data_IF_051018846084
#
_entry.id   IF_051018846084
#
_cell.length_a   1.000
_cell.length_b   1.000
_cell.length_c   1.000
_cell.angle_alpha   90.00
_cell.angle_beta   90.00
_cell.angle_gamma   90.00
#
_symmetry.space_group_name_H-M   'P 1'
#
loop_
_entity.id
_entity.type
_entity.pdbx_description
1 polymer ?
#
# COMPACT_ATOMS: atom_id res chain seq x y z
N UNK A 1 17.63 24.05 15.69
CA UNK A 1 17.44 22.16 16.48
C UNK A 1 17.90 21.82 15.95
N UNK A 2 18.83 21.82 15.50
CA UNK A 2 20.21 21.18 14.43
C UNK A 2 21.17 20.90 15.70
N UNK A 3 21.03 22.41 16.48
CA UNK A 3 22.33 22.88 17.35
C UNK A 3 22.59 22.32 18.28
N UNK A 4 21.13 22.02 19.07
CA UNK A 4 20.68 21.21 20.51
C UNK A 4 20.75 20.00 20.58
N UNK A 5 20.50 19.17 19.05
CA UNK A 5 20.62 17.72 19.08
C UNK A 5 22.50 17.67 19.26
N UNK A 6 23.24 18.32 19.00
CA UNK A 6 24.88 18.20 18.76
C UNK A 6 24.81 18.01 20.11
N UNK A 7 24.78 18.95 21.12
CA UNK A 7 24.85 19.12 22.43
C UNK A 7 24.64 18.08 23.50
N UNK A 8 23.12 17.41 22.92
CA UNK A 8 23.35 16.43 23.68
C UNK A 8 24.05 15.24 23.35
N UNK A 9 25.02 14.96 22.19
CA UNK A 9 25.08 13.97 21.64
C UNK A 9 26.94 13.95 21.37
N UNK A 10 27.63 14.63 22.27
CA UNK A 10 29.09 14.87 22.98
C UNK A 10 29.06 13.37 23.72
N UNK A 11 28.08 12.34 24.19
CA UNK A 11 28.57 11.48 25.07
C UNK A 11 28.38 10.29 23.94
N UNK A 12 27.74 10.43 22.57
CA UNK A 12 27.25 9.35 21.83
C UNK A 12 27.70 9.32 20.88
N UNK A 13 28.73 9.70 20.65
CA UNK A 13 29.17 10.21 18.97
C UNK A 13 29.63 8.86 18.08
N UNK A 14 29.34 7.95 18.84
CA UNK A 14 29.52 6.47 18.18
C UNK A 14 28.63 5.51 18.28
N UNK A 15 27.41 5.68 18.37
CA UNK A 15 26.04 5.06 17.77
C UNK A 15 25.48 5.42 16.69
N UNK A 16 25.86 6.54 16.61
CA UNK A 16 25.42 7.44 15.40
C UNK A 16 25.30 6.94 14.25
N UNK A 17 26.98 5.96 13.74
CA UNK A 17 27.08 5.52 12.49
C UNK A 17 25.85 4.44 11.97
N UNK A 18 25.57 3.49 13.58
CA UNK A 18 25.02 2.61 13.62
C UNK A 18 23.59 2.80 13.40
N UNK A 19 22.84 3.47 13.60
CA UNK A 19 22.04 4.29 13.75
C UNK A 19 21.59 4.66 12.41
N UNK A 20 22.60 4.80 11.82
CA UNK A 20 22.66 5.45 10.37
C UNK A 20 22.99 3.87 9.23
N UNK A 21 23.46 3.25 9.71
CA UNK A 21 23.58 1.87 9.28
C UNK A 21 22.40 1.17 9.14
N UNK A 22 21.66 1.15 10.14
CA UNK A 22 20.43 0.52 10.32
C UNK A 22 19.07 1.47 9.13
N UNK A 23 18.92 2.48 9.38
CA UNK A 23 17.89 3.41 8.46
C UNK A 23 18.36 3.46 7.53
N UNK A 24 19.61 4.01 6.93
CA UNK A 24 19.90 4.15 5.60
C UNK A 24 20.58 2.61 4.35
N UNK A 25 20.59 1.59 5.41
CA UNK A 25 20.57 0.43 4.76
C UNK A 25 19.09 0.15 4.44
N UNK A 26 18.39 -0.24 5.11
CA UNK A 26 16.92 -0.12 4.57
C UNK A 26 16.56 0.58 3.63
N UNK A 27 16.76 1.82 4.00
CA UNK A 27 16.20 2.89 2.53
C UNK A 27 17.37 2.35 1.56
N UNK A 28 18.33 1.91 1.54
CA UNK A 28 19.01 2.17 0.52
C UNK A 28 18.70 0.73 -0.38
N UNK A 29 18.45 -0.42 0.33
CA UNK A 29 17.91 -1.75 0.01
C UNK A 29 16.13 -1.28 -1.38
N UNK A 30 15.90 -0.52 -0.49
CA UNK A 30 13.91 -0.03 -1.32
C UNK A 30 14.34 0.72 -2.03
N UNK A 31 15.37 1.70 -2.00
CA UNK A 31 15.58 2.45 -3.92
C UNK A 31 16.77 1.61 -4.32
N UNK A 32 17.38 1.27 -4.42
CA UNK A 32 17.96 0.56 -5.06
C UNK A 32 17.23 -0.95 -5.78
N UNK A 33 15.59 -1.04 -5.40
CA UNK A 33 14.75 -2.06 -5.74
C UNK A 33 14.07 -1.26 -6.62
N UNK A 34 13.86 -0.11 -6.45
CA UNK A 34 13.13 1.27 -6.80
C UNK A 34 14.04 1.40 -8.38
N UNK A 35 15.66 1.41 -8.36
CA UNK A 35 16.79 2.13 -9.04
C UNK A 35 16.71 0.99 -10.31
N UNK A 36 16.13 -0.60 -9.64
CA UNK A 36 16.56 -1.40 -10.36
C UNK A 36 15.41 -1.71 -11.48
N UNK A 37 13.83 -1.62 -10.94
CA UNK A 37 12.74 -1.22 -10.93
C UNK A 37 12.57 -0.47 -12.33
N UNK A 38 12.92 0.94 -12.32
CA UNK A 38 13.08 1.86 -12.69
C UNK A 38 13.81 1.95 -14.06
N UNK A 39 14.98 1.33 -14.01
CA UNK A 39 16.29 0.86 -15.11
C UNK A 39 15.18 -0.19 -16.35
N UNK A 40 14.46 -0.87 -15.31
CA UNK A 40 13.63 -2.12 -16.00
C UNK A 40 12.47 -1.69 -17.22
N UNK A 41 11.83 -0.45 -16.06
CA UNK A 41 10.78 0.40 -16.93
C UNK A 41 11.11 1.34 -18.01
N UNK A 42 12.21 2.24 -17.40
CA UNK A 42 12.68 3.47 -18.68
C UNK A 42 13.08 3.06 -20.49
N UNK A 43 12.93 1.49 -20.48
CA UNK A 43 13.23 1.15 -21.96
C UNK A 43 11.28 1.25 -22.39
N UNK A 44 11.10 1.13 -22.00
CA UNK A 44 9.31 1.92 -21.80
C UNK A 44 8.55 2.98 -22.26
N UNK A 45 9.49 3.62 -21.34
CA UNK A 45 8.58 5.38 -21.09
C UNK A 45 8.23 5.66 -22.46
N UNK A 46 7.25 6.45 -22.80
CA UNK A 46 6.71 6.49 -24.12
C UNK A 46 5.33 5.71 -24.73
N UNK A 47 5.40 4.24 -24.15
CA UNK A 47 4.66 3.41 -24.52
C UNK A 47 3.51 3.37 -24.07
N UNK A 48 2.35 3.28 -24.73
CA UNK A 48 0.93 3.36 -24.25
C UNK A 48 0.57 2.64 -23.25
N UNK A 49 -0.20 2.64 -22.17
CA UNK A 49 -0.59 1.58 -21.48
C UNK A 49 -2.30 1.07 -22.36
N UNK A 50 -2.05 -0.23 -22.49
CA UNK A 50 -2.71 -1.40 -22.71
C UNK A 50 -3.81 -1.41 -21.87
N UNK A 51 -5.12 -1.10 -21.96
CA UNK A 51 -6.26 -1.53 -21.13
C UNK A 51 -6.63 -2.89 -21.76
N UNK A 52 -6.29 -4.05 -20.71
CA UNK A 52 -6.57 -5.30 -21.06
C UNK A 52 -8.08 -5.72 -20.07
N UNK A 53 -9.28 -5.53 -20.60
CA UNK A 53 -10.41 -6.49 -20.08
C UNK A 53 -10.10 -7.61 -20.16
N UNK A 54 -10.65 -8.13 -18.68
CA UNK A 54 -10.92 -9.92 -18.39
C UNK A 54 -11.74 -11.04 -18.64
N UNK A 55 -11.84 -11.48 -19.77
CA UNK A 55 -13.03 -12.20 -19.75
C UNK A 55 -13.44 -13.56 -18.33
N UNK A 56 -14.69 -13.53 -18.22
CA UNK A 56 -14.76 -14.09 -16.70
C UNK A 56 -14.60 -15.72 -16.81
N UNK A 57 -13.93 -16.00 -17.34
CA UNK A 57 -13.41 -17.69 -17.64
C UNK A 57 -11.98 -17.41 -17.76
N UNK A 58 -11.43 -15.99 -18.34
CA UNK A 58 -10.08 -15.48 -18.46
C UNK A 58 -9.48 -15.25 -17.33
N UNK A 59 -9.75 -15.74 -16.19
CA UNK A 59 -8.29 -15.37 -14.72
C UNK A 59 -8.64 -16.90 -13.87
N UNK A 60 -7.25 -16.98 -13.80
CA UNK A 60 -6.99 -18.02 -13.08
C UNK A 60 -6.01 -17.84 -11.73
N UNK A 61 -5.93 -18.39 -10.93
CA UNK A 61 -4.84 -18.22 -9.52
C UNK A 61 -4.55 -19.34 -9.44
N UNK A 62 -3.16 -19.37 -8.81
CA UNK A 62 -2.14 -20.37 -7.99
C UNK A 62 -1.12 -19.75 -6.72
N UNK A 63 -1.96 -19.56 -5.43
CA UNK A 63 -1.36 -18.60 -4.85
C UNK A 63 -1.29 -16.60 -4.81
N UNK A 64 -0.33 -16.64 -4.73
CA UNK A 64 -0.16 -15.70 -5.34
C UNK A 64 -0.06 -14.89 -6.66
N UNK A 65 0.38 -16.12 -7.46
CA UNK A 65 -0.28 -16.08 -9.20
C UNK A 65 -1.10 -15.73 -9.62
N UNK A 66 -0.93 -14.84 -10.60
CA UNK A 66 -2.15 -14.35 -11.65
C UNK A 66 -1.88 -14.80 -12.71
N UNK A 67 -2.88 -15.39 -13.69
CA UNK A 67 -2.89 -15.48 -15.14
C UNK A 67 -3.76 -15.26 -15.41
N UNK A 68 -3.77 -14.01 -16.05
CA UNK A 68 -4.98 -13.12 -17.35
C UNK A 68 -4.85 -13.94 -18.81
N UNK A 69 -6.17 -14.39 -18.96
CA UNK A 69 -6.36 -14.94 -20.62
C UNK A 69 -5.93 -13.48 -21.57
N UNK A 70 -5.28 -13.49 -22.66
CA UNK A 70 -5.13 -12.28 -23.33
C UNK A 70 -6.11 -12.71 -24.36
N UNK A 71 -6.38 -12.12 -26.12
CA UNK A 71 -7.31 -12.14 -26.96
C UNK A 71 -6.82 -12.72 -27.83
N UNK A 72 -5.34 -13.00 -28.28
CA UNK A 72 -4.54 -13.86 -28.79
C UNK A 72 -4.14 -15.15 -28.20
N UNK A 73 -5.45 -15.34 -26.93
CA UNK A 73 -5.44 -17.46 -26.52
C UNK A 73 -4.28 -17.56 -25.66
N UNK A 74 -3.02 -16.55 -25.69
CA UNK A 74 -1.89 -16.82 -24.57
C UNK A 74 -2.22 -16.26 -23.32
N UNK A 75 -1.15 -16.27 -22.52
CA UNK A 75 -1.78 -16.22 -21.05
C UNK A 75 -0.35 -14.92 -20.10
N UNK A 76 -0.69 -13.79 -19.94
CA UNK A 76 -0.27 -12.85 -18.89
C UNK A 76 -0.41 -13.22 -17.30
N UNK A 77 1.07 -13.52 -16.75
CA UNK A 77 1.50 -14.08 -15.66
C UNK A 77 1.82 -13.24 -15.25
N UNK A 78 1.45 -12.84 -13.28
CA UNK A 78 2.29 -11.56 -12.73
C UNK A 78 1.76 -12.34 -11.65
N UNK A 79 2.62 -11.89 -10.39
CA UNK A 79 2.06 -11.83 -8.75
C UNK A 79 1.70 -10.46 -8.51
N UNK A 80 0.37 -10.97 -7.63
CA UNK A 80 -0.33 -10.07 -7.13
C UNK A 80 -0.42 -10.52 -5.78
N UNK A 81 -0.27 -9.54 -4.43
CA UNK A 81 -0.76 -10.12 -3.34
C UNK A 81 -1.94 -10.17 -3.42
N UNK A 82 -2.46 -10.93 -2.20
CA UNK A 82 -3.88 -10.63 -1.98
C UNK A 82 -4.99 -9.57 -2.48
N UNK A 83 -4.82 -8.59 -1.96
CA UNK A 83 -6.12 -7.31 -2.08
C UNK A 83 -5.98 -6.65 -3.88
N UNK A 84 -5.03 -6.65 -4.12
CA UNK A 84 -5.30 -6.07 -5.78
C UNK A 84 -5.26 -7.43 -6.78
N UNK A 85 -5.29 -8.80 -5.96
CA UNK A 85 -5.84 -9.97 -6.82
C UNK A 85 -7.95 -10.05 -6.64
N UNK A 86 -7.76 -9.63 -5.51
CA UNK A 86 -9.46 -9.37 -5.19
C UNK A 86 -9.81 -8.83 -6.19
N UNK A 87 -9.20 -7.55 -5.91
CA UNK A 87 -9.39 -6.29 -6.91
C UNK A 87 -9.62 -6.48 -8.32
N UNK A 88 -8.41 -6.95 -9.17
CA UNK A 88 -8.62 -8.04 -10.42
C UNK A 88 -10.02 -8.44 -10.66
N UNK A 89 -9.98 -9.61 -9.46
CA UNK A 89 -10.92 -10.79 -9.69
C UNK A 89 -12.39 -10.27 -9.56
N UNK A 90 -12.81 -8.91 -9.06
CA UNK A 90 -13.82 -7.77 -8.96
C UNK A 90 -14.07 -6.92 -10.31
N UNK A 91 -13.21 -6.26 -10.78
CA UNK A 91 -13.01 -4.96 -11.88
C UNK A 91 -12.67 -5.83 -13.42
N UNK A 92 -11.81 -6.93 -13.39
CA UNK A 92 -12.00 -7.60 -14.32
C UNK A 92 -11.07 -6.77 -15.52
N UNK A 93 -10.62 -5.87 -14.89
CA UNK A 93 -9.33 -4.54 -15.66
C UNK A 93 -8.14 -4.56 -15.29
N UNK A 94 -6.81 -4.91 -16.08
CA UNK A 94 -5.46 -4.79 -16.29
C UNK A 94 -4.94 -4.02 -16.93
N UNK A 95 -3.98 -2.76 -16.82
CA UNK A 95 -3.48 -2.21 -17.37
C UNK A 95 -1.73 -2.72 -17.62
N UNK A 96 -1.67 -3.01 -18.60
CA UNK A 96 -0.51 -3.61 -19.24
C UNK A 96 0.27 -2.38 -20.27
N UNK A 97 1.75 -2.68 -19.69
CA UNK A 97 3.05 -1.46 -20.89
C UNK A 97 3.62 -2.56 -21.11
N UNK A 98 4.20 -2.44 -22.72
CA UNK A 98 4.57 -3.54 -23.11
C UNK A 98 4.86 -4.33 -24.01
N UNK A 99 4.71 -4.91 -24.86
CA UNK A 99 4.26 -5.94 -25.90
C UNK A 99 4.90 -7.25 -26.55
N UNK A 100 6.14 -6.79 -25.51
CA UNK A 100 6.90 -8.35 -25.57
C UNK A 100 6.23 -9.65 -24.61
N UNK A 101 7.73 -10.36 -24.46
CA UNK A 101 7.26 -11.27 -23.35
C UNK A 101 7.34 -11.15 -21.93
N UNK A 102 7.57 -10.17 -22.02
CA UNK A 102 7.90 -9.26 -20.36
C UNK A 102 7.20 -8.15 -20.67
N UNK A 103 6.41 -7.76 -19.83
CA UNK A 103 4.96 -6.74 -19.28
C UNK A 103 4.98 -6.33 -18.14
N UNK A 104 5.35 -4.84 -18.16
CA UNK A 104 4.53 -4.55 -16.78
C UNK A 104 3.05 -4.54 -16.62
N UNK A 105 2.53 -4.61 -15.52
CA UNK A 105 1.66 -4.66 -14.76
C UNK A 105 0.80 -3.88 -14.26
N UNK A 106 -0.32 -2.82 -14.23
CA UNK A 106 -0.98 -2.47 -13.02
C UNK A 106 -2.07 -2.58 -12.67
N UNK A 107 -2.74 -2.99 -11.74
CA UNK A 107 -4.31 -3.01 -11.25
C UNK A 107 -4.44 -1.43 -11.04
N UNK A 108 -6.06 -1.38 -11.38
CA UNK A 108 -6.78 -0.20 -11.19
C UNK A 108 -6.62 0.08 -9.82
N UNK A 109 -5.84 1.45 -9.46
CA UNK A 109 -5.36 1.90 -8.35
C UNK A 109 -4.30 1.92 -7.39
N UNK A 110 -3.53 0.95 -8.27
CA UNK A 110 -2.02 0.80 -7.85
C UNK A 110 -1.15 1.62 -8.10
N UNK A 111 -0.63 2.10 -6.70
CA UNK A 111 1.04 3.04 -7.05
C UNK A 111 1.77 2.44 -8.20
N UNK A 112 2.36 1.20 -7.50
CA UNK A 112 3.34 0.51 -8.45
C UNK A 112 3.18 -0.73 -9.40
N UNK A 113 3.80 -0.23 -10.79
CA UNK A 113 3.76 -1.72 -11.39
C UNK A 113 4.04 -2.69 -11.04
N UNK A 114 3.54 -3.89 -11.55
CA UNK A 114 4.34 -5.43 -11.37
C UNK A 114 4.90 -6.13 -12.59
N UNK A 115 6.05 -6.88 -12.54
CA UNK A 115 6.38 -7.85 -14.02
C UNK A 115 5.67 -8.65 -13.98
N UNK A 116 5.18 -8.90 -15.41
CA UNK A 116 4.28 -9.91 -15.74
C UNK A 116 5.43 -10.26 -17.04
N UNK A 117 4.82 -11.85 -17.58
CA UNK A 117 5.22 -12.38 -18.63
C UNK A 117 4.02 -12.74 -19.60
N UNK A 118 4.21 -12.83 -20.49
CA UNK A 118 3.87 -13.90 -21.57
C UNK A 118 3.49 -14.94 -21.44
N UNK A 119 2.86 -16.27 -21.50
CA UNK A 119 3.29 -17.72 -21.56
C UNK A 119 1.95 -18.16 -22.29
N UNK A 120 2.16 -19.75 -22.54
CA UNK A 120 1.31 -19.67 -23.56
C UNK A 120 0.00 -20.86 -23.04
N UNK A 121 0.51 -20.76 -21.92
CA UNK A 121 -0.01 -21.73 -20.90
C UNK A 121 -0.38 -21.31 -19.41
N UNK A 122 -1.30 -21.64 -19.10
CA UNK A 122 -1.46 -21.01 -17.81
C UNK A 122 -0.48 -21.68 -16.58
N UNK A 123 -0.26 -21.25 -15.63
CA UNK A 123 0.66 -22.12 -14.55
C UNK A 123 -0.10 -23.76 -14.25
N UNK A 124 0.50 -24.73 -13.96
CA UNK A 124 -0.18 -25.95 -13.46
C UNK A 124 -0.88 -26.01 -12.35
N UNK A 125 -2.16 -26.60 -12.49
CA UNK A 125 -3.07 -26.35 -11.40
C UNK A 125 -3.71 -25.35 -10.81
N UNK A 126 -3.10 -24.09 -11.93
CA UNK A 126 -4.32 -22.57 -11.64
C UNK A 126 -5.74 -23.18 -11.53
N UNK A 127 -6.40 -22.90 -10.49
CA UNK A 127 -7.84 -22.60 -10.49
C UNK A 127 -8.40 -21.04 -11.29
N UNK A 128 -9.87 -21.38 -11.45
CA UNK A 128 -10.45 -20.08 -12.11
C UNK A 128 -10.92 -19.52 -10.81
N UNK A 129 -10.70 -18.09 -11.33
CA UNK A 129 -10.45 -16.99 -9.59
C UNK A 129 -12.20 -16.99 -9.79
N UNK A 130 -12.89 -17.26 -8.45
CA UNK A 130 -14.33 -16.47 -8.32
C UNK A 130 -14.42 -15.25 -8.79
N UNK A 131 -15.76 -14.95 -8.78
CA UNK A 131 -16.37 -14.07 -9.15
C UNK A 131 -16.53 -12.74 -7.81
N UNK A 132 -15.90 -11.81 -8.34
CA UNK A 132 -15.93 -10.89 -6.74
C UNK A 132 -16.92 -9.54 -7.19
N UNK A 133 -18.14 -9.76 -6.50
CA UNK A 133 -19.24 -9.03 -6.97
C UNK A 133 -19.05 -7.22 -6.57
N UNK A 134 -19.33 -6.28 -7.25
CA UNK A 134 -19.14 -4.77 -7.64
C UNK A 134 -20.10 -4.12 -7.08
N UNK A 135 -21.27 -4.17 -6.41
CA UNK A 135 -21.94 -3.23 -6.11
C UNK A 135 -21.22 -2.23 -4.93
N UNK A 136 -21.78 -1.58 -4.71
CA UNK A 136 -22.00 -0.60 -3.43
C UNK A 136 -22.19 -1.08 -2.44
N UNK A 137 -20.79 -1.75 -1.42
CA UNK A 137 -21.24 -2.29 -0.22
C UNK A 137 -20.58 -1.39 1.37
N UNK A 138 -21.27 -1.51 2.19
CA UNK A 138 -20.70 -0.86 3.41
C UNK A 138 -19.00 -1.25 3.60
N UNK A 139 -18.11 -0.62 4.06
CA UNK A 139 -16.37 -0.88 3.68
C UNK A 139 -16.70 -2.30 4.79
N UNK A 140 -17.46 -2.68 6.37
CA UNK A 140 -17.60 -3.76 6.59
C UNK A 140 -17.68 -4.90 5.98
N UNK A 141 -18.43 -5.17 4.58
CA UNK A 141 -18.33 -6.19 3.56
C UNK A 141 -17.58 -6.37 2.63
N UNK A 142 -17.12 -4.88 2.71
CA UNK A 142 -16.20 -5.13 1.03
C UNK A 142 -15.02 -5.99 1.26
N UNK A 143 -15.47 -7.33 0.17
CA UNK A 143 -14.09 -8.35 0.01
C UNK A 143 -13.01 -7.55 -0.37
N UNK A 144 -13.16 -6.52 -1.11
CA UNK A 144 -11.40 -5.82 -1.52
C UNK A 144 -10.74 -5.17 -0.50
N UNK A 145 -11.54 -4.68 0.22
CA UNK A 145 -11.28 -3.33 1.36
C UNK A 145 -10.86 -4.61 2.43
N UNK A 146 -11.45 -5.44 2.84
CA UNK A 146 -10.70 -6.90 3.74
C UNK A 146 -9.24 -7.11 3.30
N UNK A 147 -9.55 -7.91 1.95
CA UNK A 147 -8.30 -8.68 1.64
C UNK A 147 -7.51 -7.58 1.15
N UNK A 148 -7.67 -6.09 0.99
CA UNK A 148 -5.99 -5.36 1.39
C UNK A 148 -5.99 -5.38 2.95
N UNK A 149 -6.82 -4.77 3.95
CA UNK A 149 -6.18 -4.81 5.66
C UNK A 149 -5.40 -6.04 5.91
N UNK A 150 -6.22 -7.37 5.13
CA UNK A 150 -5.74 -8.76 5.50
C UNK A 150 -3.88 -8.83 4.94
N UNK A 151 -3.97 -8.41 4.29
CA UNK A 151 -2.53 -8.34 3.30
C UNK A 151 -1.79 -7.40 4.04
N UNK A 152 -2.18 -5.82 4.42
CA UNK A 152 -1.53 -5.40 5.17
C UNK A 152 -0.93 -5.47 6.46
N UNK A 153 -1.83 -6.14 7.41
CA UNK A 153 -1.98 -6.67 8.53
C UNK A 153 -0.57 -7.88 8.44
N UNK A 154 -0.33 -8.78 7.50
CA UNK A 154 0.02 -9.61 7.36
C UNK A 154 1.48 -9.14 7.46
N UNK A 155 1.86 -7.93 6.14
CA UNK A 155 2.97 -7.53 5.57
C UNK A 155 3.42 -7.01 7.32
N UNK A 156 2.70 -6.14 7.26
CA UNK A 156 3.07 -5.46 9.00
C UNK A 156 3.42 -6.42 9.83
N UNK A 157 2.39 -7.60 10.32
CA UNK A 157 3.40 -8.35 11.03
C UNK A 157 4.49 -9.22 10.76
N UNK A 158 4.67 -9.55 9.77
CA UNK A 158 6.26 -10.13 9.34
C UNK A 158 7.28 -9.39 9.01
N UNK A 159 7.33 -7.95 8.93
CA UNK A 159 8.46 -6.45 9.12
C UNK A 159 8.44 -6.64 10.46
N UNK A 160 7.06 -6.85 11.42
CA UNK A 160 7.19 -6.86 12.93
C UNK A 160 7.84 -7.58 13.50
N UNK A 161 7.55 -8.95 13.50
CA UNK A 161 8.87 -10.22 13.97
C UNK A 161 9.89 -10.14 13.27
N UNK A 162 9.88 -9.93 11.74
CA UNK A 162 11.97 -9.70 11.48
C UNK A 162 12.24 -8.29 12.29
N UNK A 163 11.73 -7.82 12.68
CA UNK A 163 12.41 -6.41 13.04
C UNK A 163 12.87 -7.12 14.50
N UNK A 164 11.80 -7.60 15.32
CA UNK A 164 12.22 -8.01 16.54
C UNK A 164 13.44 -9.32 16.31
N UNK A 165 13.59 -9.73 15.44
CA UNK A 165 14.27 -11.05 15.42
C UNK A 165 15.76 -10.18 15.38
N UNK A 166 15.94 -9.63 14.13
CA UNK A 166 16.75 -8.56 14.09
C UNK A 166 17.26 -7.62 15.54
N UNK A 167 16.41 -7.34 15.72
CA UNK A 167 16.65 -6.40 17.28
C UNK A 167 17.27 -7.64 18.25
N UNK A 168 16.60 -8.29 18.80
CA UNK A 168 16.89 -9.23 19.43
C UNK A 168 18.60 -9.80 19.26
N UNK A 169 19.40 -10.34 18.37
CA UNK A 169 20.13 -11.00 17.63
C UNK A 169 20.99 -9.88 17.57
N UNK A 170 21.17 -8.46 17.84
CA UNK A 170 21.88 -7.59 17.80
C UNK A 170 22.27 -6.66 19.27
N UNK A 171 21.19 -7.38 20.21
CA UNK A 171 21.16 -7.34 21.37
C UNK A 171 22.31 -8.78 22.05
N UNK A 172 21.77 -9.90 21.62
CA UNK A 172 22.00 -11.21 21.88
C UNK A 172 23.84 -11.30 21.63
N UNK A 173 24.60 -10.52 20.39
CA UNK A 173 25.44 -10.54 20.04
C UNK A 173 26.49 -9.40 20.84
N UNK A 174 25.82 -8.03 21.27
CA UNK A 174 26.45 -7.23 22.24
C UNK A 174 26.59 -7.85 23.15
N UNK A 175 25.76 -8.81 24.08
CA UNK A 175 25.86 -9.52 25.25
C UNK A 175 26.93 -10.35 25.04
N UNK A 176 27.39 -11.36 23.97
CA UNK A 176 28.25 -12.20 23.80
C UNK A 176 29.60 -11.81 23.79
N UNK A 177 29.86 -10.76 22.90
CA UNK A 177 30.85 -9.51 23.22
C UNK A 177 32.04 -8.98 24.38
N UNK A 178 30.41 -8.69 25.06
CA UNK A 178 30.78 -8.15 26.58
C UNK A 178 31.84 -9.00 27.60
N UNK A 179 31.07 -10.35 27.30
CA UNK A 179 31.57 -11.53 28.26
C UNK A 179 32.99 -12.07 27.77
N UNK A 180 33.22 -11.88 26.48
CA UNK A 180 34.38 -12.55 25.78
C UNK A 180 35.83 -11.35 26.15
N UNK A 181 35.25 -10.00 27.14
CA UNK A 181 36.39 -8.85 26.85
C UNK A 181 37.89 -9.13 27.74
N UNK A 182 38.70 -9.70 27.30
CA UNK A 182 40.48 -9.80 27.18
C UNK A 182 40.66 -8.89 25.94
N UNK A 183 39.17 -8.74 24.60
CA UNK A 183 39.48 -8.11 23.05
C UNK A 183 39.21 -6.52 23.14
N UNK A 184 40.06 -5.46 22.09
CA UNK A 184 39.74 -4.55 22.00
C UNK A 184 38.12 -4.56 20.79
N UNK A 185 37.62 -4.72 21.72
CA UNK A 185 36.30 -4.10 21.21
C UNK A 185 35.80 -2.89 21.25
N UNK A 186 36.00 -1.42 20.46
CA UNK A 186 35.61 -0.40 21.25
C UNK A 186 34.62 -0.01 21.27
N UNK A 187 34.30 0.18 22.70
CA UNK A 187 32.71 0.72 23.37
C UNK A 187 31.66 1.18 22.44
N UNK A 188 32.16 2.23 21.12
CA UNK A 188 31.82 2.84 20.80
C UNK A 188 30.67 2.24 19.55
N UNK A 189 31.55 0.79 19.42
CA UNK A 189 30.88 -0.25 18.61
C UNK A 189 29.64 -0.88 19.23
N UNK A 190 30.24 -1.47 20.42
CA UNK A 190 28.94 -2.19 21.19
C UNK A 190 27.87 -1.16 21.39
N UNK A 191 28.02 -0.04 21.60
CA UNK A 191 26.83 1.14 21.94
C UNK A 191 26.05 1.27 20.69
N UNK A 192 26.78 1.49 19.51
CA UNK A 192 25.91 2.04 18.53
C UNK A 192 24.68 0.02 17.83
N UNK A 193 25.82 -1.01 17.82
CA UNK A 193 24.75 -2.31 17.96
C UNK A 193 24.12 -2.31 18.97
N UNK A 194 23.82 -2.06 19.96
CA UNK A 194 23.00 -2.12 21.36
C UNK A 194 21.56 -0.96 20.78
N UNK A 195 22.17 0.36 20.81
CA UNK A 195 21.55 1.71 20.14
C UNK A 195 20.55 0.88 18.91
N UNK A 196 21.26 0.60 18.01
CA UNK A 196 20.37 0.33 16.35
C UNK A 196 18.94 -1.33 16.97
N UNK A 197 20.01 -2.03 17.96
CA UNK A 197 18.98 -2.83 18.48
C UNK A 197 17.87 -2.66 18.92
N UNK A 198 18.29 -1.78 19.90
CA UNK A 198 16.67 -1.11 20.47
C UNK A 198 16.05 -0.81 19.65
N UNK A 199 16.36 0.56 18.57
CA UNK A 199 15.30 1.03 17.57
C UNK A 199 14.79 -0.48 17.08
N UNK A 200 15.25 -1.05 16.41
CA UNK A 200 14.77 -2.26 15.82
C UNK A 200 13.90 -3.70 16.57
N UNK A 201 14.06 -3.18 17.67
CA UNK A 201 12.67 -4.14 18.80
C UNK A 201 11.71 -2.37 18.65
N UNK A 202 11.51 -1.36 18.96
CA UNK A 202 10.79 -0.51 19.24
C UNK A 202 10.33 -0.40 17.75
N UNK A 203 10.53 -0.53 16.45
CA UNK A 203 10.07 -0.22 15.10
C UNK A 203 9.20 -1.57 15.01
N UNK A 204 10.01 -2.99 15.86
CA UNK A 204 9.08 -4.47 15.39
C UNK A 204 7.81 -4.53 15.97
N UNK A 205 7.78 -3.83 17.77
CA UNK A 205 6.77 -3.88 18.38
C UNK A 205 5.40 -2.29 18.15
N UNK A 206 5.73 -1.81 17.31
CA UNK A 206 4.74 -0.91 16.72
C UNK A 206 4.18 -1.39 15.55
N UNK A 207 4.75 -2.36 15.00
CA UNK A 207 4.40 -2.97 13.34
C UNK A 207 3.72 -3.71 13.67
N UNK A 208 3.86 -4.48 14.60
CA UNK A 208 2.95 -5.80 15.44
C UNK A 208 1.72 -5.17 16.15
N UNK A 209 1.50 -4.02 16.87
CA UNK A 209 0.98 -3.71 17.69
C UNK A 209 -0.45 -3.14 16.00
N UNK A 210 0.33 -2.13 15.10
CA UNK A 210 -0.09 -1.94 14.21
C UNK A 210 -1.31 -3.15 13.46
N UNK A 211 -0.53 -4.07 13.24
CA UNK A 211 -1.10 -4.79 12.80
C UNK A 211 -2.07 -5.26 13.28
N UNK A 212 -2.10 -5.68 14.70
CA UNK A 212 -3.97 -5.90 15.17
C UNK A 212 -4.40 -4.83 15.38
N UNK A 213 -3.89 -3.38 15.22
CA UNK A 213 -5.16 -2.74 14.74
C UNK A 213 -5.92 -2.46 13.78
N UNK A 214 -4.94 -2.76 12.86
CA UNK A 214 -5.38 -2.74 11.01
C UNK A 214 -6.04 -4.41 11.00
N UNK A 215 -6.18 -5.09 11.92
CA UNK A 215 -7.32 -6.44 12.41
C UNK A 215 -8.38 -6.44 12.86
N UNK A 216 -8.62 -4.99 13.72
CA UNK A 216 -10.14 -4.83 14.20
C UNK A 216 -10.86 -4.59 13.15
N UNK A 217 -11.92 -5.40 13.18
CA UNK A 217 -13.23 -5.28 12.86
C UNK A 217 -13.53 -3.86 12.12
N UNK A 218 -14.03 -3.44 10.96
CA UNK A 218 -14.80 -2.27 11.12
C UNK A 218 -16.50 -2.22 11.56
N UNK A 219 -16.63 -1.72 12.21
CA UNK A 219 -18.05 -1.41 12.92
C UNK A 219 -18.73 -1.09 12.05
N UNK A 220 -19.76 -1.56 11.72
CA UNK A 220 -21.04 -1.12 10.65
C UNK A 220 -21.49 0.37 10.45
N UNK A 221 -21.44 1.04 11.99
CA UNK A 221 -22.07 2.23 12.68
C UNK A 221 -21.03 2.94 12.08
N UNK A 222 -20.03 3.30 11.78
CA UNK A 222 -18.60 3.95 11.51
C UNK A 222 -18.87 4.43 9.99
N UNK A 223 -19.57 4.09 9.32
CA UNK A 223 -19.57 4.24 8.10
C UNK A 223 -20.53 5.17 7.56
N UNK A 224 -20.56 6.10 6.75
CA UNK A 224 -21.66 6.97 6.32
C UNK A 224 -21.23 7.25 4.68
N UNK A 225 -22.31 6.44 3.57
CA UNK A 225 -22.69 6.68 2.74
C UNK A 225 -23.55 8.16 1.84
N UNK A 226 -22.06 8.79 1.47
CA UNK A 226 -22.82 10.20 0.96
C UNK A 226 -22.61 10.07 -0.74
N UNK A 227 -24.29 10.54 -1.08
CA UNK A 227 -24.40 11.15 -2.44
C UNK A 227 -23.51 12.25 -2.77
N UNK A 228 -22.49 12.74 -4.05
CA UNK A 228 -21.79 14.11 -4.03
C UNK A 228 -22.32 14.27 -5.62
N UNK A 229 -22.46 15.80 -5.87
CA UNK A 229 -22.28 16.30 -7.45
C UNK A 229 -21.17 17.18 -7.16
N UNK A 230 -20.50 17.04 -8.35
CA UNK A 230 -19.13 17.79 -8.33
C UNK A 230 -19.47 19.39 -8.94
N UNK A 231 -18.62 20.63 -8.82
CA UNK A 231 -19.00 21.67 -9.08
C UNK A 231 -18.60 21.43 -10.44
N UNK A 232 -17.85 21.09 -10.65
CA UNK A 232 -16.87 20.85 -12.18
C UNK A 232 -16.93 19.69 -12.63
N UNK A 233 -16.67 19.39 -14.04
CA UNK A 233 -16.23 18.20 -13.94
C UNK A 233 -14.95 17.69 -14.05
N UNK A 234 -14.84 16.56 -13.69
CA UNK A 234 -13.18 15.86 -13.43
C UNK A 234 -12.54 15.74 -14.85
N UNK A 235 -11.04 16.87 -14.45
CA UNK A 235 -10.04 16.54 -15.51
C UNK A 235 -8.66 15.89 -14.73
N UNK A 236 -8.50 14.96 -15.35
CA UNK A 236 -7.05 14.47 -14.28
C UNK A 236 -5.90 15.09 -15.05
N UNK A 237 -5.54 16.35 -14.20
CA UNK A 237 -4.43 17.52 -14.69
C UNK A 237 -3.55 16.91 -13.83
N UNK A 238 -3.36 16.65 -12.16
CA UNK A 238 -2.19 16.22 -11.12
C UNK A 238 -1.88 14.92 -11.32
N UNK A 239 -0.72 14.42 -10.88
CA UNK A 239 -0.06 13.37 -10.80
C UNK A 239 -0.21 12.63 -9.79
N UNK A 240 -0.64 12.97 -8.91
CA UNK A 240 -0.74 12.21 -7.60
C UNK A 240 -1.90 12.64 -6.64
N UNK A 241 -2.20 13.78 -6.33
CA UNK A 241 -3.56 13.96 -5.60
C UNK A 241 -4.64 15.38 -5.57
N UNK A 242 -5.76 14.80 -5.77
CA UNK A 242 -6.84 16.16 -6.56
C UNK A 242 -7.60 16.16 -5.73
N UNK A 243 -8.04 17.89 -6.45
CA UNK A 243 -8.98 18.61 -5.05
C UNK A 243 -9.97 18.36 -6.13
N UNK A 244 -11.30 18.31 -5.18
CA UNK A 244 -12.64 18.28 -5.73
C UNK A 244 -13.39 18.69 -4.59
N UNK A 245 -14.47 20.01 -5.14
CA UNK A 245 -15.53 20.67 -4.24
C UNK A 245 -16.88 20.61 -5.29
N UNK A 246 -17.67 20.43 -4.42
CA UNK A 246 -19.31 20.13 -4.55
C UNK A 246 -19.92 20.28 -3.49
N UNK A 247 -21.56 19.57 -3.97
CA UNK A 247 -22.59 19.33 -3.01
C UNK A 247 -22.40 17.86 -1.99
N UNK A 248 -22.76 17.51 -0.80
CA UNK A 248 -22.45 15.97 -0.67
C UNK A 248 -24.34 16.12 -0.09
N UNK A 249 -24.42 14.86 -0.41
CA UNK A 249 -26.17 14.91 0.11
C UNK A 249 -26.03 13.46 1.84
N UNK A 250 -26.47 13.77 2.44
CA UNK A 250 -26.45 13.02 3.75
C UNK A 250 -27.68 11.58 3.81
N UNK A 251 -27.27 10.95 4.71
CA UNK A 251 -28.27 9.86 4.23
C UNK A 251 -29.53 10.92 5.55
N UNK A 252 -29.28 11.67 6.18
CA UNK A 252 -30.28 12.36 7.12
C UNK A 252 -31.24 13.71 6.17
N UNK A 253 -30.84 13.78 5.16
CA UNK A 253 -31.05 14.68 3.99
C UNK A 253 -30.40 15.94 3.86
N UNK A 254 -29.62 16.34 4.98
CA UNK A 254 -28.51 17.21 5.05
C UNK A 254 -27.75 17.45 3.77
N UNK A 255 -27.67 18.87 3.21
CA UNK A 255 -27.05 19.11 2.26
C UNK A 255 -25.26 20.19 2.63
N UNK A 256 -24.55 19.52 2.20
CA UNK A 256 -23.28 20.30 2.97
C UNK A 256 -22.46 20.37 1.16
N UNK A 257 -21.55 22.20 1.21
CA UNK A 257 -20.68 21.96 0.39
C UNK A 257 -19.46 21.18 0.84
N UNK A 258 -18.40 21.04 0.48
CA UNK A 258 -17.69 19.94 0.84
C UNK A 258 -16.41 19.98 -0.37
N UNK A 259 -15.07 19.98 0.48
CA UNK A 259 -14.02 19.57 -0.27
C UNK A 259 -12.92 18.46 0.12
N UNK A 260 -12.98 17.97 -1.21
CA UNK A 260 -12.04 16.43 -1.15
C UNK A 260 -10.64 16.92 -1.46
N UNK A 261 -9.77 15.94 -0.75
CA UNK A 261 -8.65 15.91 -1.29
C UNK A 261 -8.06 14.28 -0.89
N UNK A 262 -7.92 13.74 -2.58
CA UNK A 262 -7.67 12.21 -2.70
C UNK A 262 -6.99 12.10 -4.07
N UNK A 263 -6.70 11.00 -4.16
CA UNK A 263 -5.77 10.29 -5.26
C UNK A 263 -6.46 10.54 -6.50
N UNK A 264 -5.74 10.35 -7.66
CA UNK A 264 -6.41 10.39 -8.56
C UNK A 264 -7.40 9.37 -9.10
N UNK A 265 -7.20 8.29 -8.25
CA UNK A 265 -8.51 7.00 -8.32
C UNK A 265 -9.32 7.16 -7.59
N UNK A 266 -9.52 7.58 -6.62
CA UNK A 266 -10.48 8.28 -6.14
C UNK A 266 -11.49 8.92 -6.45
N UNK A 267 -10.89 10.40 -6.86
CA UNK A 267 -11.46 11.21 -7.18
C UNK A 267 -12.04 10.97 -8.68
N UNK A 268 -11.61 9.88 -9.70
CA UNK A 268 -11.88 9.73 -10.84
C UNK A 268 -13.37 8.72 -10.20
N UNK A 269 -13.45 8.12 -9.24
CA UNK A 269 -14.41 7.27 -9.43
C UNK A 269 -15.49 7.71 -8.70
N UNK A 270 -15.31 8.69 -7.77
CA UNK A 270 -16.13 10.31 -7.71
C UNK A 270 -16.82 10.23 -8.53
N UNK A 271 -16.38 11.18 -9.08
CA UNK A 271 -16.67 11.37 -9.97
C UNK A 271 -17.70 10.85 -10.99
N UNK A 272 -17.62 9.78 -11.85
CA UNK A 272 -18.13 8.64 -12.45
C UNK A 272 -19.50 7.97 -11.46
N UNK A 273 -19.27 8.04 -10.50
CA UNK A 273 -20.42 7.42 -9.37
C UNK A 273 -21.35 8.31 -8.55
N UNK A 274 -20.88 8.97 -8.57
CA UNK A 274 -21.70 10.64 -7.56
C UNK A 274 -21.53 9.53 -6.30
N UNK A 275 -20.94 8.90 -5.67
CA UNK A 275 -20.70 8.30 -4.03
C UNK A 275 -19.20 8.31 -3.99
N UNK A 276 -19.51 8.51 -2.27
CA UNK A 276 -18.49 8.52 -1.45
C UNK A 276 -18.78 8.42 -0.09
N UNK A 277 -18.08 7.17 0.91
CA UNK A 277 -18.38 7.05 2.03
C UNK A 277 -16.91 7.60 3.15
N UNK A 278 -17.62 8.27 4.41
CA UNK A 278 -16.89 8.66 5.64
C UNK A 278 -16.71 7.58 6.45
N UNK A 279 -15.81 7.85 7.07
CA UNK A 279 -15.46 7.53 8.23
C UNK A 279 -16.05 8.14 9.53
N UNK A 280 -17.47 7.96 9.78
CA UNK A 280 -18.11 8.73 11.12
C UNK A 280 -18.86 9.89 10.02
N UNK A 281 -19.63 10.41 11.07
CA UNK A 281 -20.38 12.10 10.30
C UNK A 281 -19.22 13.15 10.95
N UNK A 282 -19.00 13.77 10.05
CA UNK A 282 -17.61 14.91 9.74
C UNK A 282 -18.39 15.86 10.74
N UNK A 283 -17.20 16.51 12.29
CA UNK A 283 -17.59 17.19 12.87
C UNK A 283 -17.75 19.05 11.94
N UNK A 284 -18.56 19.87 12.40
CA UNK A 284 -18.53 20.86 11.73
C UNK A 284 -17.42 21.57 11.49
N UNK A 285 -16.36 21.72 10.02
CA UNK A 285 -15.35 22.28 9.92
C UNK A 285 -13.83 21.17 10.11
N UNK A 286 -14.18 19.92 10.69
CA UNK A 286 -13.27 18.87 10.33
C UNK A 286 -12.64 17.73 9.79
N UNK A 287 -11.62 17.97 8.72
CA UNK A 287 -11.67 16.65 7.84
C UNK A 287 -11.75 15.18 8.50
N UNK A 288 -12.82 14.68 7.74
CA UNK A 288 -12.79 13.19 7.60
C UNK A 288 -12.59 12.12 6.98
N UNK A 289 -12.14 11.24 7.42
CA UNK A 289 -11.49 9.94 6.39
C UNK A 289 -12.44 9.32 5.24
N UNK A 290 -12.16 10.12 4.38
CA UNK A 290 -13.32 9.28 3.30
C UNK A 290 -12.36 8.41 1.96
N UNK A 291 -13.41 7.40 1.99
CA UNK A 291 -13.06 6.25 0.84
C UNK A 291 -14.52 5.67 -0.38
N UNK A 292 -13.80 4.87 -0.92
CA UNK A 292 -14.80 4.23 -2.29
C UNK A 292 -14.96 2.72 -1.78
N UNK A 293 -15.83 1.92 -1.72
CA UNK A 293 -16.06 0.43 -1.17
C UNK A 293 -15.83 -0.21 -2.94
N UNK A 294 -14.98 -1.11 -2.68
CA UNK A 294 -13.65 -1.88 -3.87
C UNK A 294 -12.78 -1.40 -4.16
N UNK A 295 -12.64 0.01 -3.71
CA UNK A 295 -11.24 0.61 -4.00
C UNK A 295 -10.27 0.93 -2.79
N UNK A 296 -9.14 0.71 -2.79
CA UNK A 296 -8.14 0.52 -1.58
C UNK A 296 -7.46 2.20 -1.44
N UNK A 297 -7.88 2.93 -1.89
CA UNK A 297 -8.28 4.58 -2.04
C UNK A 297 -8.76 5.19 -0.85
N UNK A 298 -7.96 6.56 -0.07
CA UNK A 298 -8.28 7.28 1.30
C UNK A 298 -8.08 8.21 0.56
N UNK A 299 -9.01 9.20 0.82
CA UNK A 299 -9.16 10.80 1.06
C UNK A 299 -9.25 11.47 2.02
N UNK A 300 -9.19 12.77 2.43
CA UNK A 300 -9.59 13.88 3.48
C UNK A 300 -10.75 14.31 3.21
N UNK A 301 -12.22 14.30 3.71
CA UNK A 301 -13.20 15.07 3.12
C UNK A 301 -13.43 16.31 4.28
N UNK A 302 -13.87 17.51 3.68
CA UNK A 302 -13.61 18.79 5.08
C UNK A 302 -15.46 19.42 4.10
N UNK A 303 -16.07 19.57 5.30
CA UNK A 303 -17.55 20.22 5.20
C UNK A 303 -17.06 21.75 4.94
N UNK A 304 -17.42 22.31 3.83
CA UNK A 304 -17.16 23.92 3.55
C UNK A 304 -18.12 24.59 4.40
#
# INVERSE_FOLDING_TARGET
MLGVLLVVVEGWGSALPYLYFGTFGGLLLMWTYVLVLYRRIRSLFGEPYHRLDVAPDGLRTKGSRVSVRLPDGRWLRTRLPGGPRVQLAGERRLWVLGTGPRVFVRPPGAMWVRSGRIEDAPPAAAVPAGFVPRYATPPSRDPVLAAHRAFQARRSAVTGVTLLVLGAAGLALVSSLEDESGGIADAAGLGGVAGGSAVFLMLGVLMAVGSLRIRRPLTEDGWVELRIALDTPFVPRARTAVRLTGWAWYPDGRQTRFKLVADVSLAANVAVTGQLWLLGYPPAGKPAKAGLPGYPCLGSFRPA
#
